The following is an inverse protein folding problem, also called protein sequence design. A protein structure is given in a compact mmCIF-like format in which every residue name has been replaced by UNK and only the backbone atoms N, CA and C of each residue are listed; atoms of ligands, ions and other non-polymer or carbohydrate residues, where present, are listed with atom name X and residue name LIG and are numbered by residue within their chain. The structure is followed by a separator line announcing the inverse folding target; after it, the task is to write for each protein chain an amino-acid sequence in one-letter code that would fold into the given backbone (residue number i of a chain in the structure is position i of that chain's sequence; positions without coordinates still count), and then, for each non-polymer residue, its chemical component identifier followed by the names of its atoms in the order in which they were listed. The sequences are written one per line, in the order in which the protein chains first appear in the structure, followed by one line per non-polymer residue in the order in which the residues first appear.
data_IF_301884245676
#
_entry.id   IF_301884245676
#
_cell.length_a   1.000
_cell.length_b   1.000
_cell.length_c   1.000
_cell.angle_alpha   90.00
_cell.angle_beta   90.00
_cell.angle_gamma   90.00
#
_symmetry.space_group_name_H-M   'P 1'
#
loop_
_entity.id
_entity.type
_entity.pdbx_description
1 polymer ?
#
# COMPACT_ATOMS: atom_id res chain seq x y z
N UNK A 1 -8.96 8.91 1.66
CA UNK A 1 -8.03 9.45 0.93
C UNK A 1 -7.25 10.60 1.98
N UNK A 2 -6.26 10.45 2.57
CA UNK A 2 -5.23 11.22 3.36
C UNK A 2 -4.45 12.03 2.13
N UNK A 3 -4.75 13.59 1.96
CA UNK A 3 -4.51 14.41 0.53
C UNK A 3 -3.13 15.57 1.74
N UNK A 4 -2.52 15.69 1.18
CA UNK A 4 -1.25 16.73 1.98
C UNK A 4 0.07 16.68 1.23
N UNK A 5 0.54 18.00 1.00
CA UNK A 5 1.82 18.47 0.42
C UNK A 5 2.88 17.32 1.08
N UNK A 6 4.01 17.59 0.30
CA UNK A 6 4.88 16.59 0.72
C UNK A 6 5.58 17.33 2.00
N UNK A 7 5.72 16.64 3.39
CA UNK A 7 6.26 17.28 4.49
C UNK A 7 5.42 17.28 4.97
N UNK A 8 3.98 17.32 5.30
CA UNK A 8 3.27 17.67 6.13
C UNK A 8 2.98 16.46 7.26
N UNK A 9 4.15 15.85 7.68
CA UNK A 9 3.96 14.44 8.16
C UNK A 9 3.14 13.17 8.12
N UNK A 10 2.53 13.30 6.94
CA UNK A 10 1.76 11.97 6.74
C UNK A 10 2.16 10.71 6.80
N UNK A 11 3.44 10.73 6.67
CA UNK A 11 4.45 9.01 6.88
C UNK A 11 4.19 8.96 8.49
N UNK A 12 4.58 9.99 9.02
CA UNK A 12 4.21 10.24 10.27
C UNK A 12 2.93 9.64 10.94
N UNK A 13 1.61 10.14 10.59
CA UNK A 13 0.94 9.55 11.17
C UNK A 13 0.37 8.65 10.53
N UNK A 14 0.69 7.70 9.57
CA UNK A 14 0.75 6.56 9.46
C UNK A 14 0.81 5.61 10.53
N UNK A 15 2.39 6.01 11.18
CA UNK A 15 3.19 5.35 11.73
C UNK A 15 2.52 4.68 13.15
N UNK A 16 2.39 6.80 13.69
CA UNK A 16 1.02 6.48 14.78
C UNK A 16 -0.17 5.76 14.42
N UNK A 17 -0.95 5.67 13.52
CA UNK A 17 -2.38 5.27 13.24
C UNK A 17 -1.60 3.19 13.51
N UNK A 18 -1.28 2.97 12.66
CA UNK A 18 -0.86 1.40 12.91
C UNK A 18 -0.17 1.10 13.77
N UNK A 19 0.07 1.62 14.99
CA UNK A 19 0.70 1.42 16.70
C UNK A 19 -0.89 1.10 16.93
N UNK A 20 -1.67 2.05 17.03
CA UNK A 20 -2.97 2.42 17.59
C UNK A 20 -4.03 1.31 17.05
N UNK A 21 -3.95 0.94 15.67
CA UNK A 21 -4.71 0.22 15.38
C UNK A 21 -4.23 -1.30 15.66
N UNK A 22 -3.30 -1.74 15.55
CA UNK A 22 -2.37 -2.97 16.19
C UNK A 22 -3.06 -2.92 17.64
N UNK A 23 -2.86 -1.95 18.49
CA UNK A 23 -3.01 -2.18 20.02
C UNK A 23 -4.33 -2.33 19.64
N UNK A 24 -5.57 -1.84 19.43
CA UNK A 24 -6.81 -2.09 19.24
C UNK A 24 -7.46 -3.48 19.18
N UNK A 25 -6.60 -3.73 17.65
CA UNK A 25 -6.96 -5.12 17.57
C UNK A 25 -6.51 -6.37 18.31
N UNK A 26 -5.33 -5.64 19.20
CA UNK A 26 -4.13 -6.74 19.92
C UNK A 26 -3.75 -7.67 19.13
N UNK A 27 -3.33 -7.53 17.62
CA UNK A 27 -2.34 -8.04 16.63
C UNK A 27 -1.43 -7.31 16.01
N UNK A 28 -1.08 -7.45 16.34
CA UNK A 28 0.97 -6.87 15.18
C UNK A 28 0.55 -6.74 13.73
N UNK A 29 -0.23 -7.46 13.25
CA UNK A 29 -0.31 -7.62 11.73
C UNK A 29 -2.01 -7.32 11.44
N UNK A 30 -2.97 -6.62 12.28
CA UNK A 30 -4.11 -5.99 12.29
C UNK A 30 -4.03 -4.52 10.90
N UNK A 31 -2.94 -3.83 11.14
CA UNK A 31 -2.49 -2.53 10.04
C UNK A 31 -1.28 -2.97 9.09
N UNK A 32 -1.54 -3.08 8.17
CA UNK A 32 -0.70 -3.47 6.99
C UNK A 32 -0.21 -2.22 6.33
N UNK A 33 0.61 -1.63 6.39
CA UNK A 33 1.14 -0.21 5.42
C UNK A 33 2.36 -0.76 4.20
N UNK A 34 1.67 -0.50 2.96
CA UNK A 34 2.49 -0.42 1.90
C UNK A 34 2.67 0.87 1.08
N UNK A 35 3.66 0.91 0.22
CA UNK A 35 3.85 2.06 -0.90
C UNK A 35 4.01 1.75 -2.17
N UNK A 36 4.07 2.12 -3.27
CA UNK A 36 4.51 1.97 -4.57
C UNK A 36 6.08 1.83 -4.80
N UNK A 37 6.74 2.49 -4.28
CA UNK A 37 8.05 2.91 -4.35
C UNK A 37 9.22 1.99 -3.04
N UNK A 38 10.41 1.80 -3.34
CA UNK A 38 10.79 0.99 -1.75
C UNK A 38 11.10 2.17 -1.06
N UNK A 39 11.70 3.42 -1.28
CA UNK A 39 11.80 5.01 -0.84
C UNK A 39 10.56 5.05 0.16
N UNK A 40 8.88 5.09 -0.88
CA UNK A 40 8.00 5.62 0.45
C UNK A 40 7.72 4.66 1.14
N UNK A 41 7.78 3.30 0.76
CA UNK A 41 7.55 1.91 1.78
C UNK A 41 8.20 1.83 3.28
N UNK A 42 9.23 2.52 3.04
CA UNK A 42 10.41 2.56 3.90
C UNK A 42 10.26 3.67 4.73
N UNK A 43 9.98 4.95 4.07
CA UNK A 43 9.45 6.12 4.89
C UNK A 43 8.13 5.89 5.37
N UNK A 44 6.75 5.12 5.45
CA UNK A 44 5.97 4.44 6.19
C UNK A 44 6.78 3.25 7.05
N UNK A 45 7.59 2.65 7.08
CA UNK A 45 7.72 1.47 7.70
C UNK A 45 7.33 0.20 7.46
N UNK A 46 6.51 0.30 6.23
CA UNK A 46 6.14 -0.71 5.31
C UNK A 46 7.16 -1.68 4.40
N UNK A 47 6.10 -2.09 3.62
CA UNK A 47 6.71 -3.03 2.38
C UNK A 47 6.01 -1.95 1.20
N UNK A 48 6.68 -2.97 -0.19
CA UNK A 48 5.93 -2.49 -1.39
C UNK A 48 4.95 -3.22 -1.36
N UNK A 49 3.75 -2.66 -2.49
CA UNK A 49 2.31 -3.32 -2.73
C UNK A 49 3.10 -4.41 -3.52
N UNK A 50 4.02 -4.31 -4.34
CA UNK A 50 4.18 -5.33 -4.97
C UNK A 50 5.18 -6.63 -4.30
N UNK A 51 6.13 -6.50 -3.78
CA UNK A 51 6.11 -7.27 -2.58
C UNK A 51 5.35 -7.66 -1.59
N UNK A 52 4.73 -7.11 -1.14
CA UNK A 52 3.33 -7.65 -0.17
C UNK A 52 2.41 -8.08 -0.85
N UNK A 53 1.50 -8.57 -1.89
CA UNK A 53 0.60 -8.73 -2.75
C UNK A 53 1.60 -10.27 -3.72
N UNK A 54 3.04 -10.25 -3.61
CA UNK A 54 3.28 -11.08 -4.49
C UNK A 54 2.99 -10.56 -6.29
N UNK A 55 3.02 -9.55 -6.75
CA UNK A 55 2.72 -8.69 -8.01
C UNK A 55 4.09 -8.68 -8.69
N UNK A 56 3.97 -8.77 -9.55
CA UNK A 56 5.02 -8.66 -10.97
C UNK A 56 5.50 -7.30 -10.91
N UNK A 57 6.51 -6.35 -10.43
CA UNK A 57 6.74 -5.41 -11.26
C UNK A 57 6.86 -4.78 -12.25
N UNK A 58 7.36 -6.24 -13.11
CA UNK A 58 7.46 -6.15 -14.82
C UNK A 58 6.31 -5.58 -15.63
N UNK A 59 6.40 -4.35 -16.45
CA UNK A 59 5.38 -4.03 -17.36
C UNK A 59 5.25 -5.25 -18.63
N UNK A 60 3.99 -5.15 -19.03
CA UNK A 60 3.96 -6.29 -20.69
C UNK A 60 4.05 -7.68 -20.28
N UNK A 61 4.03 -7.91 -19.00
CA UNK A 61 4.07 -9.86 -18.72
C UNK A 61 2.68 -9.97 -18.60
N UNK A 62 2.12 -10.63 -19.54
CA UNK A 62 0.44 -11.76 -18.84
C UNK A 62 0.43 -11.91 -17.79
N UNK A 63 -0.92 -11.27 -17.29
CA UNK A 63 -1.21 -11.63 -16.03
C UNK A 63 -1.02 -13.02 -15.47
N UNK A 64 -0.14 -13.04 -14.95
CA UNK A 64 0.30 -14.98 -14.32
C UNK A 64 -1.08 -14.93 -13.40
N UNK A 65 -1.75 -16.24 -13.19
CA UNK A 65 -2.24 -16.65 -12.00
C UNK A 65 -1.38 -16.93 -10.51
N UNK A 66 -1.49 -16.58 -9.85
CA UNK A 66 -0.90 -16.62 -8.39
C UNK A 66 -0.55 -18.12 -8.32
N UNK A 67 0.16 -18.91 -7.94
CA UNK A 67 0.28 -20.16 -7.70
C UNK A 67 -0.04 -20.51 -5.89
N UNK A 68 -0.71 -21.51 -5.96
CA UNK A 68 -0.70 -22.07 -4.30
C UNK A 68 0.28 -21.57 -3.32
N UNK A 69 1.54 -21.75 -3.63
CA UNK A 69 2.01 -21.63 -2.51
C UNK A 69 1.93 -19.89 -1.94
N UNK A 70 1.96 -19.47 -3.11
CA UNK A 70 1.81 -17.76 -2.96
C UNK A 70 0.31 -17.33 -2.59
N UNK A 71 -1.02 -18.04 -2.80
CA UNK A 71 -1.79 -17.82 -2.20
C UNK A 71 -2.13 -18.15 -0.53
N UNK A 72 -1.39 -19.38 -0.47
CA UNK A 72 -1.53 -19.47 1.10
C UNK A 72 -1.17 -18.91 2.08
N UNK A 73 0.61 -18.45 1.45
CA UNK A 73 1.84 -17.50 2.05
C UNK A 73 0.46 -15.93 2.18
N UNK A 74 -0.18 -15.43 1.66
CA UNK A 74 -0.77 -14.41 1.65
C UNK A 74 -2.08 -14.49 2.24
N UNK A 75 -3.15 -15.69 2.02
CA UNK A 75 -4.25 -15.71 3.02
C UNK A 75 -3.68 -15.72 4.58
N UNK A 76 -2.48 -16.27 4.72
CA UNK A 76 -2.12 -16.26 6.11
C UNK A 76 -1.44 -14.69 6.42
N UNK A 77 -0.73 -14.19 5.62
CA UNK A 77 -0.18 -12.65 5.85
C UNK A 77 -1.67 -11.92 6.06
N UNK A 78 -2.98 -12.01 5.22
CA UNK A 78 -3.65 -11.15 5.57
C UNK A 78 -4.83 -11.26 6.29
N UNK A 79 -4.72 -12.74 6.64
CA UNK A 79 -5.85 -13.52 7.38
C UNK A 79 -6.28 -12.19 9.13
N UNK A 80 -5.36 -11.54 9.78
CA UNK A 80 -5.40 -11.28 10.57
C UNK A 80 -5.75 -9.77 10.44
N UNK A 81 -4.87 -9.31 9.13
CA UNK A 81 -5.03 -7.48 8.72
C UNK A 81 -6.70 -6.99 8.91
N UNK A 82 -6.93 -5.81 9.31
CA UNK A 82 -8.26 -5.21 9.42
C UNK A 82 -7.89 -3.63 8.47
N UNK A 83 -6.90 -3.49 8.44
CA UNK A 83 -6.62 -1.65 8.03
C UNK A 83 -5.02 -2.51 7.34
N UNK A 84 -5.62 -1.79 5.82
CA UNK A 84 -4.87 -1.92 4.63
C UNK A 84 -4.67 -0.47 4.54
N UNK A 85 -3.33 0.31 5.20
CA UNK A 85 -2.71 1.58 3.80
C UNK A 85 -1.83 1.57 2.92
N UNK A 86 -2.25 2.41 2.02
CA UNK A 86 -1.22 2.51 0.53
C UNK A 86 -1.10 3.90 0.29
N UNK A 87 0.15 3.89 0.61
CA UNK A 87 1.27 5.85 1.03
C UNK A 87 1.55 5.54 -0.59
N UNK A 88 1.40 6.74 -1.16
CA UNK A 88 1.83 7.36 -2.36
C UNK A 88 0.98 6.87 -3.29
N UNK A 89 0.09 6.40 -2.89
CA UNK A 89 -1.52 6.01 -4.06
C UNK A 89 -1.69 6.59 -5.23
N UNK A 90 -1.06 7.73 -5.61
CA UNK A 90 -0.81 8.79 -7.14
C UNK A 90 -0.04 7.90 -8.02
N UNK A 91 1.14 7.03 -7.41
CA UNK A 91 2.09 6.12 -8.10
C UNK A 91 1.63 5.05 -8.83
N UNK A 92 0.02 4.61 -7.94
CA UNK A 92 -0.25 3.05 -7.75
C UNK A 92 -0.57 2.88 -9.58
N UNK A 93 -0.91 3.24 -10.33
CA UNK A 93 -1.39 3.03 -11.87
C UNK A 93 -1.50 4.28 -12.70
N UNK A 94 -1.07 4.24 -13.67
CA UNK A 94 -1.15 5.82 -14.86
C UNK A 94 -2.61 5.79 -15.41
N UNK A 95 -3.84 4.99 -14.89
CA UNK A 95 -4.70 5.18 -14.59
C UNK A 95 -6.36 6.14 -14.02
N UNK A 96 -5.18 6.58 -12.87
CA UNK A 96 -5.59 7.33 -11.69
C UNK A 96 -5.47 9.34 -12.66
N UNK A 97 -4.42 9.09 -13.52
CA UNK A 97 -3.55 10.45 -14.07
C UNK A 97 -4.66 10.75 -15.06
N UNK A 98 -5.26 9.50 -15.83
CA UNK A 98 -6.58 9.47 -16.70
C UNK A 98 -7.74 9.95 -16.14
N UNK A 99 -8.59 9.47 -14.73
CA UNK A 99 -9.29 10.00 -14.34
C UNK A 99 -9.10 11.57 -13.52
N UNK A 100 -7.91 12.31 -13.20
CA UNK A 100 -7.97 13.51 -12.89
C UNK A 100 -7.65 14.26 -14.39
N UNK A 101 -8.24 13.70 -15.38
CA UNK A 101 -7.83 15.07 -16.83
C UNK A 101 -8.99 15.54 -17.03
N UNK A 102 -9.89 16.01 -16.10
CA UNK A 102 -11.01 17.14 -15.93
C UNK A 102 -11.08 17.44 -14.80
N UNK A 103 -9.57 18.87 -14.44
CA UNK A 103 -9.64 19.89 -14.03
C UNK A 103 -8.32 20.66 -13.63
N UNK A 104 -7.22 20.98 -14.56
CA UNK A 104 -6.60 21.61 -15.10
C UNK A 104 -6.89 22.36 -16.33
N UNK A 105 -7.62 22.98 -16.99
CA UNK A 105 -7.90 24.10 -17.69
C UNK A 105 -7.62 24.99 -17.20
N UNK A 106 -6.94 25.64 -16.76
CA UNK A 106 -6.38 27.48 -17.13
C UNK A 106 -5.27 27.71 -16.94
#
# INVERSE_FOLDING_TARGET
MLDAPGGCGKPTLLKILRQDINEFFRSDNACLVTAFTCGAAFNVGGNTLHSTLGISPKTGEEFKRMSDSMKNHLTDQLRDVKVFFIDEISQCCPLQQKAGLIHKSV
#
